data_IF_620617944731
#
_entry.id   IF_620617944731
#
_cell.length_a   1.000
_cell.length_b   1.000
_cell.length_c   1.000
_cell.angle_alpha   90.00
_cell.angle_beta   90.00
_cell.angle_gamma   90.00
#
_symmetry.space_group_name_H-M   'P 1'
#
loop_
_entity.id
_entity.type
_entity.pdbx_description
1 polymer ?
#
# COMPACT_ATOMS: atom_id res chain seq x y z
N UNK A 1 -14.31 0.55 -5.85
CA UNK A 1 -13.14 -0.06 -7.09
C UNK A 1 -13.26 -0.83 -7.83
N UNK A 2 -13.06 -1.04 -8.97
CA UNK A 2 -13.14 -2.19 -9.92
C UNK A 2 -12.15 -3.70 -9.59
N UNK A 3 -12.67 -4.76 -10.12
CA UNK A 3 -11.72 -5.42 -9.99
C UNK A 3 -10.46 -5.54 -11.11
N UNK A 4 -10.47 -4.76 -11.92
CA UNK A 4 -9.05 -4.50 -12.70
C UNK A 4 -8.22 -3.52 -12.26
N UNK A 5 -8.67 -2.63 -11.41
CA UNK A 5 -8.02 -1.24 -10.49
C UNK A 5 -7.35 -2.35 -9.27
N UNK A 6 -8.19 -3.16 -8.56
CA UNK A 6 -7.61 -4.20 -7.30
C UNK A 6 -6.62 -5.14 -8.01
N UNK A 7 -6.55 -5.69 -8.91
CA UNK A 7 -5.72 -6.65 -9.96
C UNK A 7 -4.35 -5.63 -10.03
N UNK A 8 -4.76 -4.69 -10.31
CA UNK A 8 -3.23 -3.42 -10.52
C UNK A 8 -2.72 -3.54 -9.23
N UNK A 9 -3.36 -2.69 -8.53
CA UNK A 9 -3.33 -2.20 -7.19
C UNK A 9 -2.49 -3.42 -6.39
N UNK A 10 -2.82 -4.68 -6.08
CA UNK A 10 -2.04 -5.80 -6.03
C UNK A 10 -0.72 -6.57 -6.35
N UNK A 11 -0.59 -5.90 -8.29
CA UNK A 11 1.02 -6.18 -8.68
C UNK A 11 1.69 -5.12 -8.21
N UNK A 12 1.24 -3.69 -7.98
CA UNK A 12 2.16 -2.81 -7.37
C UNK A 12 2.65 -2.75 -5.95
N UNK A 13 1.66 -3.80 -5.23
CA UNK A 13 2.28 -3.49 -4.04
C UNK A 13 2.58 -5.10 -3.93
N UNK A 14 3.05 -6.12 -4.77
CA UNK A 14 3.95 -7.10 -4.24
C UNK A 14 5.05 -6.57 -4.79
N UNK A 15 4.96 -5.92 -6.24
CA UNK A 15 6.13 -5.51 -6.39
C UNK A 15 6.84 -4.59 -4.83
N UNK A 16 6.21 -3.64 -4.77
CA UNK A 16 6.88 -2.97 -3.51
C UNK A 16 7.89 -3.65 -2.58
N UNK A 17 6.79 -4.57 -2.04
CA UNK A 17 7.45 -5.43 -0.63
C UNK A 17 8.08 -6.30 -1.20
N UNK A 18 8.46 -6.91 -2.54
CA UNK A 18 9.17 -8.52 -2.57
C UNK A 18 10.34 -7.63 -3.54
N UNK A 19 10.11 -6.95 -3.97
CA UNK A 19 11.45 -6.18 -5.21
C UNK A 19 12.46 -5.35 -4.29
N UNK A 20 12.88 -5.65 -3.33
CA UNK A 20 14.07 -4.94 -2.58
C UNK A 20 15.49 -5.40 -2.71
N UNK A 21 16.82 -4.93 -2.78
CA UNK A 21 18.19 -5.69 -2.17
C UNK A 21 18.10 -6.40 -0.68
N UNK A 22 18.66 -7.53 -1.04
CA UNK A 22 19.07 -8.55 0.37
C UNK A 22 19.58 -7.02 1.19
N UNK A 23 19.11 -7.13 2.55
CA UNK A 23 19.51 -6.33 3.88
C UNK A 23 19.62 -7.06 4.87
N UNK A 24 20.91 -7.29 4.86
CA UNK A 24 21.72 -7.78 5.86
C UNK A 24 21.84 -7.68 7.08
N UNK A 25 20.99 -6.36 7.99
CA UNK A 25 21.35 -5.53 9.09
C UNK A 25 19.68 -5.30 9.30
N UNK A 26 19.44 -4.43 10.37
CA UNK A 26 18.64 -4.14 10.82
C UNK A 26 17.81 -2.78 9.99
N UNK A 27 16.60 -2.88 9.09
CA UNK A 27 16.44 -2.10 8.55
C UNK A 27 15.96 -0.49 9.32
N UNK A 28 16.32 0.46 8.63
CA UNK A 28 16.52 2.03 9.17
C UNK A 28 14.79 1.91 9.44
N UNK A 29 14.52 2.52 10.70
CA UNK A 29 13.28 2.60 11.10
C UNK A 29 12.32 3.32 10.00
N UNK A 30 12.66 4.04 9.39
CA UNK A 30 12.28 4.82 8.25
C UNK A 30 11.85 3.92 7.23
N UNK A 31 12.62 2.81 6.74
CA UNK A 31 12.11 1.91 5.97
C UNK A 31 11.10 0.97 6.74
N UNK A 32 11.76 0.32 7.48
CA UNK A 32 10.44 -0.31 8.79
C UNK A 32 8.63 0.61 8.26
N UNK A 33 8.76 2.16 8.87
CA UNK A 33 7.54 2.23 8.37
C UNK A 33 6.79 2.16 7.02
N UNK A 34 7.60 2.63 6.26
CA UNK A 34 7.31 2.04 5.05
C UNK A 34 6.60 1.32 4.42
N UNK A 35 7.23 0.20 5.44
CA UNK A 35 6.82 -1.66 4.92
C UNK A 35 5.64 -1.30 5.80
N UNK A 36 5.07 -1.00 6.99
CA UNK A 36 4.05 -1.11 7.91
C UNK A 36 2.93 -0.42 6.91
N UNK A 37 2.87 0.69 5.90
CA UNK A 37 2.10 0.87 5.15
C UNK A 37 2.03 0.29 4.76
N UNK A 38 2.79 -0.28 3.21
CA UNK A 38 2.58 -1.17 2.13
C UNK A 38 1.77 -2.45 2.77
N UNK A 39 2.18 -3.09 3.89
CA UNK A 39 1.25 -3.90 4.76
C UNK A 39 -0.47 -3.68 4.66
N UNK A 40 -0.19 -2.53 5.70
CA UNK A 40 -1.79 -2.05 5.61
C UNK A 40 -2.64 -1.46 4.60
N UNK A 41 -1.86 -1.20 3.02
CA UNK A 41 -2.76 -1.08 1.86
C UNK A 41 -3.27 -2.76 1.16
N UNK A 42 -2.22 -3.49 1.90
CA UNK A 42 -2.75 -4.83 1.14
C UNK A 42 -4.18 -5.28 2.24
N UNK A 43 -4.03 -5.10 3.66
CA UNK A 43 -5.47 -5.50 4.65
C UNK A 43 -6.34 -4.67 3.91
N UNK A 44 -6.00 -3.49 3.42
CA UNK A 44 -7.41 -3.01 3.09
C UNK A 44 -7.78 -3.01 1.84
N UNK A 45 -6.91 -3.84 1.00
CA UNK A 45 -7.07 -4.09 -0.46
C UNK A 45 -8.02 -5.83 -0.41
N UNK A 46 -7.63 -6.27 0.44
CA UNK A 46 -8.06 -7.86 0.88
C UNK A 46 -9.27 -7.16 1.25
N UNK A 47 -10.23 -6.51 2.30
CA UNK A 47 -11.07 -5.96 2.17
C UNK A 47 -11.72 -5.47 2.01
N UNK A 48 -11.69 -5.01 0.91
CA UNK A 48 -12.41 -4.76 -0.66
C UNK A 48 -13.12 -5.54 -1.15
N UNK A 49 -12.13 -6.40 -1.65
CA UNK A 49 -12.32 -7.99 -2.08
C UNK A 49 -13.29 -8.73 -1.06
N UNK A 50 -13.35 -8.40 -0.24
CA UNK A 50 -14.42 -9.32 0.54
C UNK A 50 -15.56 -9.03 0.82
N UNK A 51 -15.88 -7.34 0.91
CA UNK A 51 -16.78 -6.75 0.93
C UNK A 51 -17.51 -6.79 -0.26
N UNK A 52 -16.97 -6.85 -1.44
CA UNK A 52 -17.32 -7.38 -3.01
C UNK A 52 -18.05 -8.45 -2.96
N UNK A 53 -17.49 -9.47 -2.43
CA UNK A 53 -17.59 -10.73 -2.62
C UNK A 53 -19.14 -10.79 -1.93
N UNK A 54 -19.06 -10.45 -0.70
CA UNK A 54 -20.52 -10.55 -0.13
C UNK A 54 -21.48 -9.22 -0.03
N UNK A 55 -21.28 -8.82 -1.25
CA UNK A 55 -22.07 -7.18 -1.78
C UNK A 55 -22.40 -6.06 -0.60
N UNK A 56 -21.14 -5.96 0.17
CA UNK A 56 -21.04 -4.67 1.27
C UNK A 56 -20.58 -3.87 1.02
N UNK A 57 -21.13 -2.47 0.32
CA UNK A 57 -20.83 -1.52 -0.75
C UNK A 57 -20.49 -0.43 0.63
N UNK A 58 -20.99 -0.78 2.22
CA UNK A 58 -20.59 0.31 3.01
C UNK A 58 -18.96 0.08 3.42
N UNK A 59 -19.25 -1.19 3.81
CA UNK A 59 -17.52 -1.55 3.85
C UNK A 59 -16.98 -1.46 2.66
N UNK A 60 -17.08 -1.73 1.45
CA UNK A 60 -16.47 -1.32 -0.03
C UNK A 60 -16.09 0.20 0.25
N UNK A 61 -16.82 0.76 0.12
CA UNK A 61 -16.50 2.41 0.44
C UNK A 61 -15.44 2.79 1.73
N UNK A 62 -15.93 2.18 2.99
CA UNK A 62 -14.91 2.54 4.20
C UNK A 62 -13.29 1.98 3.62
N UNK A 63 -13.60 0.88 3.41
CA UNK A 63 -12.26 0.17 3.34
C UNK A 63 -11.39 0.52 1.60
N UNK A 64 -12.43 0.85 0.68
CA UNK A 64 -11.18 2.27 -0.38
C UNK A 64 -11.00 3.11 0.26
N UNK A 65 -11.23 3.83 1.06
CA UNK A 65 -10.82 5.47 1.77
C UNK A 65 -9.64 5.13 2.56
N UNK A 66 -9.96 4.21 3.31
CA UNK A 66 -8.75 3.60 4.38
C UNK A 66 -7.41 3.28 3.09
N UNK A 67 -7.42 2.88 2.13
CA UNK A 67 -6.58 2.37 1.06
C UNK A 67 -5.75 3.22 1.03
N UNK A 68 -6.85 4.26 -0.08
CA UNK A 68 -6.57 5.41 -0.37
C UNK A 68 -5.64 6.21 0.45
N UNK A 69 -6.30 6.52 1.70
CA UNK A 69 -5.54 7.54 2.91
C UNK A 69 -3.65 7.15 3.51
N UNK A 70 -3.72 5.51 3.30
CA UNK A 70 -2.53 4.80 3.22
C UNK A 70 -1.83 4.91 2.05
N UNK A 71 -2.00 4.97 0.81
CA UNK A 71 -1.04 5.36 -0.56
C UNK A 71 -0.79 6.60 -0.50
N UNK A 72 -1.94 7.50 0.06
CA UNK A 72 -1.07 8.98 0.33
C UNK A 72 -0.16 8.81 0.98
N UNK A 73 -0.58 8.02 1.92
CA UNK A 73 0.47 8.15 3.10
C UNK A 73 2.02 7.99 2.52
N UNK A 74 1.99 7.06 1.63
CA UNK A 74 2.99 5.88 1.12
C UNK A 74 3.83 6.76 0.15
N UNK A 75 2.92 7.74 -1.00
CA UNK A 75 3.54 8.16 -1.58
C UNK A 75 4.14 9.90 -1.39
N UNK A 76 3.54 10.33 -0.42
CA UNK A 76 4.17 11.51 0.28
C UNK A 76 5.72 11.28 0.59
N UNK A 77 5.27 10.38 1.52
CA UNK A 77 6.98 10.26 1.88
C UNK A 77 7.81 9.57 0.55
N UNK A 78 7.33 8.59 -0.37
CA UNK A 78 8.09 8.41 -1.17
C UNK A 78 8.68 9.98 -1.88
N UNK A 79 8.03 10.15 -2.39
CA UNK A 79 8.21 11.91 -3.12
C UNK A 79 8.94 13.07 -2.51
N UNK A 80 9.11 12.70 -0.51
CA UNK A 80 10.01 13.53 -0.24
C UNK A 80 11.13 13.21 -0.08
N UNK A 81 11.30 11.87 -0.01
CA UNK A 81 13.02 11.25 -0.17
C UNK A 81 13.24 11.53 -1.29
N UNK A 82 12.59 11.43 -2.61
CA UNK A 82 13.25 11.85 -4.04
C UNK A 82 13.29 13.05 -3.97
N UNK A 83 13.06 14.18 -3.49
CA UNK A 83 13.61 15.47 -3.13
C UNK A 83 15.03 15.65 -2.27
N UNK A 84 15.32 14.74 -1.71
CA UNK A 84 16.03 15.14 -0.80
C UNK A 84 17.61 14.18 -1.17
N UNK A 85 17.31 13.59 -1.88
CA UNK A 85 18.47 12.33 -2.54
C UNK A 85 18.87 13.14 -3.63
N UNK A 86 18.35 14.44 -4.59
CA UNK A 86 18.95 15.08 -5.66
C UNK A 86 19.66 16.67 -5.27
N UNK A 87 19.38 16.82 -4.06
CA UNK A 87 20.43 17.74 -3.85
C UNK A 87 21.93 17.47 -2.97
#
# INVERSE_FOLDING_TARGET
MNKKQIEQKWKILKYEIFNKPKFDGLFPPEIIKRRKLLIYAQVHLSNIMDAKYINDERMEAFETEMYELIMSKYDNWYNNEQKITKT
#
